data_IF_068960774374
#
_entry.id   IF_068960774374
#
_cell.length_a   1.000
_cell.length_b   1.000
_cell.length_c   1.000
_cell.angle_alpha   90.00
_cell.angle_beta   90.00
_cell.angle_gamma   90.00
#
_symmetry.space_group_name_H-M   'P 1'
#
loop_
_entity.id
_entity.type
_entity.pdbx_description
1 polymer ?
#
# COMPACT_ATOMS: atom_id res chain seq x y z
N UNK A 1 -14.01 21.61 -26.39
CA UNK A 1 -12.06 21.60 -26.54
C UNK A 1 -12.12 20.82 -26.50
N UNK A 2 -11.31 20.00 -27.18
CA UNK A 2 -10.96 18.30 -27.59
C UNK A 2 -9.36 18.77 -26.76
N UNK A 3 -9.42 17.83 -25.34
CA UNK A 3 -8.12 17.72 -25.04
C UNK A 3 -7.18 16.53 -25.39
N UNK A 4 -6.37 16.87 -25.90
CA UNK A 4 -5.47 16.14 -26.87
C UNK A 4 -5.20 14.87 -25.72
N UNK A 5 -4.50 15.76 -24.09
CA UNK A 5 -3.56 14.99 -23.43
C UNK A 5 -3.73 15.86 -22.21
N UNK A 6 -3.81 15.68 -20.80
CA UNK A 6 -3.96 15.91 -19.59
C UNK A 6 -2.53 15.71 -18.84
N UNK A 7 -1.68 16.69 -18.67
CA UNK A 7 -0.35 16.47 -17.98
C UNK A 7 -0.29 17.37 -16.82
N UNK A 8 0.06 16.51 -15.92
CA UNK A 8 0.29 17.08 -14.10
C UNK A 8 2.17 17.32 -14.21
N UNK A 9 2.10 18.38 -13.67
CA UNK A 9 3.13 18.80 -13.91
C UNK A 9 3.71 19.66 -12.69
N UNK A 10 4.68 20.20 -12.23
CA UNK A 10 5.40 20.70 -11.00
C UNK A 10 5.32 19.89 -9.64
N UNK A 11 5.77 20.52 -8.19
CA UNK A 11 5.66 19.65 -7.02
C UNK A 11 3.53 19.96 -6.56
N UNK A 12 2.89 21.01 -7.30
CA UNK A 12 1.76 20.72 -6.18
C UNK A 12 1.28 19.42 -6.43
N UNK A 13 -0.23 19.47 -5.61
CA UNK A 13 -1.14 18.21 -5.67
C UNK A 13 -2.62 19.19 -6.22
N UNK A 14 -2.66 18.37 -7.62
CA UNK A 14 -3.96 18.96 -8.53
C UNK A 14 -5.26 17.70 -7.97
N UNK A 15 -6.10 18.38 -8.07
CA UNK A 15 -7.48 17.23 -7.21
C UNK A 15 -8.55 17.64 -8.19
N UNK A 16 -8.52 16.26 -9.29
CA UNK A 16 -9.93 15.97 -9.59
C UNK A 16 -10.84 15.76 -9.02
N UNK A 17 -12.13 16.49 -8.93
CA UNK A 17 -13.58 16.39 -7.82
C UNK A 17 -14.89 15.71 -9.04
N UNK A 18 -14.82 15.82 -10.28
CA UNK A 18 -15.60 15.64 -11.32
C UNK A 18 -15.15 14.66 -11.92
N UNK A 19 -16.54 14.37 -13.08
CA UNK A 19 -16.14 13.33 -14.56
C UNK A 19 -15.12 14.08 -14.97
N UNK A 20 -14.21 13.12 -15.60
CA UNK A 20 -13.60 13.88 -16.94
C UNK A 20 -14.11 13.62 -18.26
N UNK A 21 -14.13 14.10 -19.47
CA UNK A 21 -14.33 13.63 -20.53
C UNK A 21 -13.82 13.58 -21.55
N UNK A 22 -12.38 14.32 -21.40
CA UNK A 22 -11.69 14.02 -22.54
C UNK A 22 -11.05 12.59 -22.84
N UNK A 23 -10.70 12.28 -24.16
CA UNK A 23 -10.03 11.02 -24.81
C UNK A 23 -8.65 11.19 -24.74
N UNK A 24 -7.72 12.40 -24.68
CA UNK A 24 -6.60 12.33 -24.51
C UNK A 24 -5.97 11.17 -23.45
N UNK A 25 -4.58 10.83 -23.33
CA UNK A 25 -3.95 10.53 -22.80
C UNK A 25 -3.55 11.21 -21.20
N UNK A 26 -3.39 10.86 -19.86
CA UNK A 26 -3.14 11.46 -18.81
C UNK A 26 -1.62 10.69 -18.43
N UNK A 27 -1.13 12.46 -17.88
CA UNK A 27 0.91 12.13 -17.59
C UNK A 27 0.80 12.50 -16.22
N UNK A 28 1.10 12.01 -15.23
CA UNK A 28 1.43 12.15 -14.11
C UNK A 28 3.29 12.20 -13.96
N UNK A 29 3.68 13.37 -14.43
CA UNK A 29 5.06 14.09 -14.34
C UNK A 29 5.86 14.25 -13.31
N UNK A 30 4.62 14.85 -12.12
CA UNK A 30 5.40 15.35 -10.88
C UNK A 30 4.54 15.91 -10.15
N UNK A 31 4.48 15.59 -9.00
CA UNK A 31 3.68 15.88 -7.76
C UNK A 31 2.52 15.43 -7.51
N UNK A 32 1.22 15.48 -7.19
CA UNK A 32 0.25 14.20 -6.78
C UNK A 32 -1.04 15.00 -8.01
N UNK A 33 -1.39 14.43 -8.30
CA UNK A 33 -2.51 13.83 -9.04
C UNK A 33 -3.84 12.77 -7.86
N UNK A 34 -4.84 13.97 -7.42
CA UNK A 34 -5.70 13.33 -6.97
C UNK A 34 -6.84 13.20 -7.39
N UNK A 35 -7.56 11.53 -7.29
CA UNK A 35 -8.71 11.62 -8.56
C UNK A 35 -9.59 11.30 -7.40
N UNK A 36 -10.41 11.80 -6.98
CA UNK A 36 -11.61 12.13 -6.43
C UNK A 36 -13.07 11.57 -7.19
N UNK A 37 -13.08 12.39 -8.22
CA UNK A 37 -14.25 12.15 -9.43
C UNK A 37 -13.98 10.32 -10.20
N UNK A 38 -13.86 10.97 -11.43
CA UNK A 38 -13.63 9.72 -12.59
C UNK A 38 -12.65 10.72 -13.72
N UNK A 39 -11.67 9.48 -14.10
CA UNK A 39 -10.81 9.67 -15.21
C UNK A 39 -11.60 8.53 -16.42
N UNK A 40 -11.93 9.27 -17.76
CA UNK A 40 -12.49 8.45 -18.32
C UNK A 40 -11.20 7.10 -19.21
N UNK A 41 -12.07 6.49 -19.96
CA UNK A 41 -11.13 5.33 -20.53
C UNK A 41 -10.22 5.98 -21.09
N UNK A 42 -9.19 6.61 -20.72
CA UNK A 42 -8.05 7.39 -21.09
C UNK A 42 -6.49 6.50 -20.95
N UNK A 43 -5.58 6.31 -21.07
CA UNK A 43 -4.27 5.82 -20.59
C UNK A 43 -3.41 6.46 -19.71
N UNK A 44 -3.17 5.83 -18.82
CA UNK A 44 -2.56 7.16 -17.27
C UNK A 44 -1.23 6.39 -17.49
N UNK A 45 -0.83 7.26 -17.07
CA UNK A 45 1.06 7.03 -16.90
C UNK A 45 1.66 8.32 -16.03
N UNK A 46 2.17 7.16 -14.35
CA UNK A 46 2.75 8.05 -13.52
C UNK A 46 4.53 7.57 -13.51
N UNK A 47 4.88 8.80 -13.97
CA UNK A 47 6.05 9.05 -13.24
C UNK A 47 7.25 8.57 -12.38
N UNK A 48 8.41 8.14 -12.56
CA UNK A 48 9.00 8.11 -11.05
C UNK A 48 8.97 9.96 -10.75
N UNK A 49 8.80 9.89 -8.91
CA UNK A 49 8.59 10.79 -8.06
C UNK A 49 7.34 11.43 -8.11
N UNK A 50 6.19 10.65 -9.16
CA UNK A 50 5.30 11.72 -9.37
C UNK A 50 3.82 10.78 -8.05
N UNK A 51 2.94 11.28 -7.61
CA UNK A 51 2.10 10.41 -7.41
C UNK A 51 0.51 10.26 -8.06
N UNK A 52 -0.11 9.29 -8.06
CA UNK A 52 -1.64 9.53 -8.36
C UNK A 52 -2.07 8.83 -7.25
N UNK A 53 -2.95 9.11 -6.37
CA UNK A 53 -4.14 8.79 -5.52
C UNK A 53 -5.52 9.65 -5.50
N UNK A 54 -6.10 9.10 -4.32
CA UNK A 54 -7.68 9.80 -4.68
C UNK A 54 -8.72 8.75 -4.10
N UNK A 55 -10.18 8.51 -3.93
CA UNK A 55 -11.00 8.19 -4.02
C UNK A 55 -12.11 8.04 -4.82
N UNK A 56 -11.73 8.01 -6.23
CA UNK A 56 -12.95 8.01 -7.51
C UNK A 56 -12.11 7.02 -7.93
N UNK A 57 -12.63 6.67 -9.47
CA UNK A 57 -12.22 5.98 -10.25
C UNK A 57 -11.54 6.37 -11.82
N UNK A 58 -11.08 5.19 -12.31
CA UNK A 58 -9.99 5.46 -13.46
C UNK A 58 -10.36 4.35 -14.51
N UNK A 59 -10.72 4.79 -15.70
CA UNK A 59 -11.44 3.55 -16.39
C UNK A 59 -10.54 3.39 -17.75
N UNK A 60 -9.36 3.86 -17.29
CA UNK A 60 -8.15 3.48 -18.62
C UNK A 60 -7.34 2.87 -17.69
N UNK A 61 -6.35 2.19 -18.70
CA UNK A 61 -5.17 1.30 -18.17
C UNK A 61 -3.90 2.11 -17.53
N UNK A 62 -3.96 2.29 -16.42
CA UNK A 62 -3.02 2.73 -15.59
C UNK A 62 -1.50 2.07 -15.19
N UNK A 63 -0.89 2.47 -15.72
CA UNK A 63 0.99 2.37 -15.26
C UNK A 63 1.39 3.33 -14.43
N UNK A 64 2.30 2.55 -13.41
CA UNK A 64 3.03 3.03 -12.39
C UNK A 64 4.49 2.67 -13.06
N UNK A 65 5.39 3.70 -13.24
CA UNK A 65 6.91 3.59 -13.40
C UNK A 65 7.92 3.67 -12.12
N UNK A 66 8.49 2.73 -12.71
CA UNK A 66 9.74 2.88 -11.27
C UNK A 66 9.76 4.05 -10.56
N UNK A 67 9.60 3.63 -9.30
CA UNK A 67 9.64 4.92 -8.14
C UNK A 67 8.54 5.81 -8.17
N UNK A 68 7.31 5.71 -8.95
CA UNK A 68 5.92 6.35 -9.00
C UNK A 68 5.22 5.63 -7.75
N UNK A 69 4.48 6.65 -7.05
CA UNK A 69 3.84 6.43 -5.68
C UNK A 69 1.87 6.04 -6.07
N UNK A 70 1.74 5.12 -5.72
CA UNK A 70 -0.36 5.21 -5.70
C UNK A 70 -0.31 5.13 -4.28
N UNK A 71 -1.29 5.89 -3.88
CA UNK A 71 -1.69 6.30 -2.62
C UNK A 71 -3.04 6.45 -2.84
N UNK A 72 -3.79 5.30 -2.66
CA UNK A 72 -5.19 5.16 -2.85
C UNK A 72 -5.65 6.09 -1.26
N UNK A 73 -6.79 6.09 -2.13
CA UNK A 73 -7.74 7.44 -0.90
C UNK A 73 -7.87 8.75 -0.31
N UNK A 74 -8.59 8.68 -0.31
CA UNK A 74 -8.80 10.37 0.97
C UNK A 74 -8.47 10.27 2.66
N UNK A 75 -7.63 9.37 3.24
CA UNK A 75 -7.46 8.81 4.33
C UNK A 75 -8.57 8.59 5.31
N UNK A 76 -8.96 7.12 5.59
CA UNK A 76 -8.92 5.83 4.27
C UNK A 76 -10.10 6.15 2.70
N UNK A 77 -9.46 5.22 2.09
CA UNK A 77 -10.34 5.36 1.21
C UNK A 77 -10.30 4.31 0.20
N UNK A 78 -11.05 3.95 -0.81
CA UNK A 78 -10.98 3.35 -2.25
C UNK A 78 -10.89 3.94 -3.67
N UNK A 79 -9.56 3.56 -4.37
CA UNK A 79 -9.23 3.65 -5.55
C UNK A 79 -9.43 2.52 -6.50
N UNK A 80 -10.50 2.88 -7.52
CA UNK A 80 -10.79 1.62 -8.15
C UNK A 80 -10.49 2.19 -10.02
N UNK A 81 -9.54 0.87 -10.37
CA UNK A 81 -9.60 1.13 -11.70
C UNK A 81 -10.30 -0.14 -12.70
N UNK A 82 -10.71 0.42 -13.41
CA UNK A 82 -11.65 -0.50 -14.24
C UNK A 82 -11.36 -0.64 -15.40
N UNK A 83 -10.01 0.05 -16.05
CA UNK A 83 -9.27 -0.91 -17.20
C UNK A 83 -7.79 -1.27 -17.00
N UNK A 84 -7.83 -1.99 -16.05
CA UNK A 84 -6.89 -2.26 -15.54
C UNK A 84 -5.54 -1.56 -14.67
N UNK A 85 -4.33 -2.21 -14.28
CA UNK A 85 -3.44 -1.77 -13.22
C UNK A 85 -2.21 -2.27 -13.81
N UNK A 86 -1.08 -1.63 -14.07
CA UNK A 86 0.64 -2.39 -14.15
C UNK A 86 1.44 -1.44 -13.18
N UNK A 87 1.88 -2.31 -12.30
CA UNK A 87 2.80 -2.03 -11.29
C UNK A 87 4.34 -2.49 -11.83
N UNK A 88 4.98 -1.30 -12.73
CA UNK A 88 6.30 -2.10 -12.46
C UNK A 88 7.64 -1.99 -11.65
N UNK A 89 8.06 -2.56 -11.50
CA UNK A 89 9.40 -3.07 -10.89
C UNK A 89 9.59 -1.74 -9.85
N UNK A 90 9.74 -1.36 -8.83
CA UNK A 90 10.48 -0.52 -7.73
C UNK A 90 8.92 0.91 -7.65
N UNK A 91 7.81 0.36 -8.35
CA UNK A 91 6.18 0.82 -7.88
C UNK A 91 6.34 1.24 -6.53
N UNK A 92 5.80 2.51 -5.81
CA UNK A 92 5.60 2.13 -4.64
C UNK A 92 4.03 2.67 -4.09
N UNK A 93 3.83 1.85 -2.85
CA UNK A 93 2.00 1.76 -2.71
C UNK A 93 1.74 2.06 -1.27
N UNK A 94 1.39 3.27 -1.07
CA UNK A 94 1.23 3.89 0.39
C UNK A 94 -0.12 3.67 0.44
N UNK A 95 -0.04 2.74 1.38
CA UNK A 95 -1.51 2.38 2.42
C UNK A 95 -1.67 2.70 3.97
N UNK A 96 -2.89 3.59 3.96
CA UNK A 96 -3.42 4.13 5.35
C UNK A 96 -4.61 3.05 6.11
N UNK A 97 -3.46 2.56 7.20
CA UNK A 97 -4.53 1.72 7.77
C UNK A 97 -4.40 2.09 9.27
N UNK A 98 -6.17 1.69 9.52
CA UNK A 98 -6.85 2.25 10.49
C UNK A 98 -8.14 1.03 11.19
N UNK A 99 -9.09 1.57 11.82
CA UNK A 99 -10.51 1.43 11.97
C UNK A 99 -11.37 0.99 10.49
N UNK A 100 -10.87 1.60 9.59
CA UNK A 100 -11.17 2.02 8.05
C UNK A 100 -9.49 1.81 7.58
N UNK A 101 -9.47 1.15 6.37
CA UNK A 101 -7.97 1.20 5.71
C UNK A 101 -7.98 1.52 4.36
N UNK A 102 -7.18 1.85 3.51
CA UNK A 102 -7.27 1.88 1.76
C UNK A 102 -7.42 0.29 1.38
N UNK A 103 -7.96 0.88 -0.17
CA UNK A 103 -8.11 -0.19 -0.81
C UNK A 103 -8.23 -0.16 -2.35
N UNK A 104 -7.04 -0.59 -3.23
CA UNK A 104 -6.75 -0.79 -4.47
C UNK A 104 -8.02 -1.55 -4.77
N UNK A 105 -9.09 -0.81 -5.88
CA UNK A 105 -9.91 -1.99 -6.18
C UNK A 105 -9.67 -2.00 -7.73
N UNK A 106 -9.31 -3.25 -8.52
CA UNK A 106 -8.98 -3.87 -9.54
C UNK A 106 -10.67 -4.25 -10.35
N UNK A 107 -11.60 -3.74 -10.73
CA UNK A 107 -12.69 -3.84 -11.09
C UNK A 107 -13.08 -4.58 -12.43
N UNK A 108 -11.80 -4.24 -13.42
CA UNK A 108 -11.75 -4.97 -14.99
C UNK A 108 -10.49 -4.52 -15.38
N UNK A 109 -9.89 -4.97 -16.76
CA UNK A 109 -8.77 -5.27 -17.52
C UNK A 109 -7.89 -6.09 -16.29
N UNK A 110 -6.53 -5.86 -16.87
CA UNK A 110 -5.71 -7.09 -16.45
C UNK A 110 -4.84 -5.86 -14.90
N UNK A 111 -5.13 -6.78 -13.36
CA UNK A 111 -3.76 -6.18 -13.14
C UNK A 111 -2.42 -7.12 -13.14
N UNK A 112 -1.60 -6.51 -13.70
CA UNK A 112 0.19 -6.76 -14.07
C UNK A 112 0.96 -6.46 -13.02
N UNK A 113 1.63 -7.41 -12.05
CA UNK A 113 2.49 -7.04 -11.13
C UNK A 113 4.17 -6.80 -12.26
N UNK A 114 5.28 -6.63 -11.15
CA UNK A 114 6.17 -6.25 -11.93
C UNK A 114 7.04 -7.48 -12.74
N UNK A 115 7.43 -7.47 -13.82
CA UNK A 115 7.85 -8.69 -14.62
C UNK A 115 9.73 -8.59 -14.04
N UNK A 116 10.06 -7.97 -13.56
CA UNK A 116 11.45 -7.84 -12.85
C UNK A 116 11.57 -6.61 -11.86
N UNK A 117 12.14 -6.83 -10.30
CA UNK A 117 12.39 -6.12 -8.84
C UNK A 117 11.18 -6.10 -8.31
N UNK A 118 10.99 -5.65 -7.42
CA UNK A 118 9.71 -5.13 -6.46
C UNK A 118 9.07 -4.35 -6.55
N UNK A 119 7.65 -4.29 -5.91
CA UNK A 119 6.97 -3.41 -5.53
C UNK A 119 6.97 -2.94 -3.82
N UNK A 120 7.46 -1.66 -3.44
CA UNK A 120 7.68 -1.20 -2.11
C UNK A 120 6.00 -1.00 -1.49
N UNK A 121 5.94 -1.53 -0.33
CA UNK A 121 4.44 -1.59 0.74
C UNK A 121 5.28 -0.16 1.79
N UNK A 122 4.60 0.79 1.76
CA UNK A 122 4.46 1.84 2.58
C UNK A 122 2.91 1.75 3.75
N UNK A 123 3.03 1.73 4.93
CA UNK A 123 2.09 1.64 5.67
C UNK A 123 2.45 2.67 7.05
N UNK A 124 1.18 3.28 6.74
CA UNK A 124 1.04 4.42 7.73
C UNK A 124 -0.57 4.41 8.52
N UNK A 125 -0.38 5.11 10.00
CA UNK A 125 -1.43 4.96 10.73
C UNK A 125 -2.32 6.13 10.60
N UNK A 126 -3.96 5.53 9.82
CA UNK A 126 -4.71 6.84 9.84
C UNK A 126 -5.71 7.21 11.47
N UNK A 127 -5.18 5.86 12.43
CA UNK A 127 -6.26 6.48 13.26
C UNK A 127 -6.60 4.75 13.55
N UNK A 128 -6.86 4.63 14.93
CA UNK A 128 -7.22 2.97 15.18
C UNK A 128 -7.18 1.42 14.70
N UNK A 129 -5.87 2.03 14.07
CA UNK A 129 -5.18 0.35 13.44
C UNK A 129 -4.47 -0.39 14.95
N UNK A 130 -5.16 -1.93 14.72
CA UNK A 130 -4.98 -2.46 15.53
C UNK A 130 -4.22 -3.97 15.14
N UNK A 131 -3.71 -4.67 15.44
CA UNK A 131 -3.33 -6.31 15.09
C UNK A 131 -4.59 -6.48 14.52
N UNK A 132 -4.58 -7.11 13.12
CA UNK A 132 -6.00 -7.83 12.52
C UNK A 132 -5.19 -8.21 10.95
N UNK A 133 -6.20 -8.53 9.92
CA UNK A 133 -5.83 -8.54 8.61
C UNK A 133 -6.93 -7.16 8.03
N UNK A 134 -6.03 -6.69 6.80
CA UNK A 134 -5.96 -5.87 6.33
C UNK A 134 -6.55 -5.91 5.02
N UNK A 135 -7.51 -5.63 3.90
CA UNK A 135 -7.61 -6.25 2.42
C UNK A 135 -6.64 -5.12 1.68
N UNK A 136 -5.57 -5.13 0.90
CA UNK A 136 -5.13 -4.07 0.21
C UNK A 136 -5.45 -3.98 -1.09
N UNK A 137 -5.76 -5.13 -1.76
CA UNK A 137 -6.40 -4.85 -3.28
C UNK A 137 -7.70 -6.13 -2.93
N UNK A 138 -8.55 -5.54 -4.21
CA UNK A 138 -9.64 -6.29 -4.62
C UNK A 138 -9.56 -6.62 -5.70
N UNK A 139 -9.04 -7.94 -6.07
CA UNK A 139 -8.92 -7.85 -8.09
C UNK A 139 -10.34 -9.17 -8.64
N UNK A 140 -11.02 -9.39 -7.48
CA UNK A 140 -12.24 -10.18 -7.95
C UNK A 140 -12.55 -9.53 -9.64
N UNK A 141 -12.77 -8.94 -10.24
CA UNK A 141 -13.64 -8.98 -11.28
C UNK A 141 -12.08 -8.51 -12.53
N UNK A 142 -11.53 -8.49 -12.37
CA UNK A 142 -9.96 -8.03 -13.31
C UNK A 142 -9.03 -10.24 -13.23
N UNK A 143 -8.48 -9.87 -14.81
CA UNK A 143 -7.75 -10.79 -14.58
C UNK A 143 -6.14 -10.47 -14.15
N UNK A 144 -5.13 -11.56 -14.04
CA UNK A 144 -4.34 -11.02 -13.22
C UNK A 144 -2.76 -11.96 -14.45
N UNK A 145 -2.05 -11.15 -13.92
CA UNK A 145 -0.62 -11.07 -15.31
C UNK A 145 0.80 -11.34 -13.97
N UNK A 146 1.64 -12.00 -13.88
CA UNK A 146 2.50 -11.53 -13.45
C UNK A 146 2.45 -10.71 -11.67
N UNK A 147 1.77 -11.03 -11.24
CA UNK A 147 1.15 -10.51 -9.78
C UNK A 147 1.00 -11.62 -8.38
N UNK A 148 2.29 -11.98 -8.09
CA UNK A 148 2.12 -12.82 -7.14
C UNK A 148 2.60 -12.36 -5.19
N UNK A 149 2.72 -13.16 -4.47
CA UNK A 149 2.99 -12.63 -3.31
C UNK A 149 4.65 -12.05 -2.94
N UNK A 150 5.66 -12.84 -4.12
CA UNK A 150 6.56 -12.73 -3.74
C UNK A 150 7.12 -11.57 -4.32
N UNK A 151 6.56 -10.37 -5.47
CA UNK A 151 6.57 -9.10 -5.87
C UNK A 151 6.39 -8.12 -4.78
N UNK A 152 5.90 -8.37 -3.42
CA UNK A 152 6.28 -7.60 -2.49
C UNK A 152 7.38 -6.96 -1.47
N UNK A 153 7.82 -6.23 -1.03
CA UNK A 153 8.68 -5.65 -0.26
C UNK A 153 7.96 -4.78 0.72
N UNK A 154 8.08 -5.06 2.47
CA UNK A 154 8.22 -3.87 2.64
C UNK A 154 9.09 -2.62 3.16
N UNK A 155 8.84 -1.65 2.73
CA UNK A 155 9.15 0.06 3.29
C UNK A 155 9.17 0.38 4.39
N UNK A 156 8.29 1.55 4.67
CA UNK A 156 7.90 2.29 5.92
C UNK A 156 6.88 0.64 6.50
N UNK A 157 6.52 0.94 7.63
CA UNK A 157 5.43 0.13 8.68
C UNK A 157 5.23 0.72 9.89
N UNK A 158 4.88 -0.05 10.89
CA UNK A 158 4.18 0.69 11.66
C UNK A 158 4.85 0.19 12.80
N UNK A 159 5.24 0.69 14.08
CA UNK A 159 6.34 -0.50 14.90
C UNK A 159 5.51 -1.19 15.83
N UNK A 160 6.19 -2.31 16.53
CA UNK A 160 5.05 -2.93 17.58
C UNK A 160 4.71 -4.18 16.87
N UNK A 161 4.08 -4.37 15.56
CA UNK A 161 3.99 -5.41 14.46
C UNK A 161 5.00 -6.11 13.21
N UNK A 162 4.49 -7.61 13.38
CA UNK A 162 4.69 -8.00 12.32
C UNK A 162 4.00 -8.51 11.16
N UNK A 163 4.16 -8.40 9.69
CA UNK A 163 3.87 -8.32 8.71
C UNK A 163 3.66 -9.27 7.95
N UNK A 164 2.71 -9.74 7.15
CA UNK A 164 2.50 -11.06 6.64
C UNK A 164 1.63 -10.68 5.34
N UNK A 165 2.09 -11.39 3.97
CA UNK A 165 1.01 -10.64 3.01
C UNK A 165 0.36 -12.76 2.51
N UNK A 166 -0.83 -12.15 1.88
CA UNK A 166 -1.34 -13.28 1.80
C UNK A 166 -2.63 -12.89 0.74
N UNK A 167 -2.71 -14.50 -0.25
CA UNK A 167 -3.83 -14.20 -1.02
C UNK A 167 -4.84 -14.93 -0.42
N UNK A 168 -6.31 -14.06 -0.36
CA UNK A 168 -7.64 -14.83 -0.46
C UNK A 168 -8.57 -14.81 -0.76
N UNK A 169 -8.51 -15.75 -1.62
CA UNK A 169 -8.55 -15.79 -3.39
C UNK A 169 -8.23 -14.45 -4.05
N UNK A 170 -9.68 -13.71 -4.79
CA UNK A 170 -9.02 -12.80 -5.64
C UNK A 170 -8.33 -11.50 -4.85
N UNK A 171 -8.03 -11.59 -3.77
CA UNK A 171 -7.73 -10.09 -2.77
C UNK A 171 -6.28 -10.29 -2.13
N UNK A 172 -5.64 -9.59 -1.89
CA UNK A 172 -4.16 -9.43 -1.31
C UNK A 172 -4.82 -9.15 0.11
N UNK A 173 -4.34 -9.71 0.85
CA UNK A 173 -4.60 -9.32 2.22
C UNK A 173 -3.46 -9.19 3.32
N UNK A 174 -2.79 -8.56 4.08
CA UNK A 174 -1.80 -8.09 4.62
C UNK A 174 -2.77 -8.57 6.27
N UNK A 175 -1.98 -9.38 7.07
CA UNK A 175 -1.85 -9.65 8.35
C UNK A 175 -0.74 -8.94 9.29
N UNK A 176 -1.73 -8.16 10.02
CA UNK A 176 -0.56 -7.35 11.37
C UNK A 176 -0.34 -8.20 12.60
N UNK A 177 0.27 -8.54 12.97
CA UNK A 177 0.53 -9.56 14.24
C UNK A 177 1.39 -8.26 15.28
N UNK A 178 0.57 -8.53 16.11
CA UNK A 178 1.72 -7.49 17.39
C UNK A 178 2.51 -8.40 17.99
N UNK A 179 3.81 -7.88 17.94
CA UNK A 179 5.10 -8.00 18.19
C UNK A 179 4.61 -8.14 19.66
N UNK A 180 5.03 -9.35 20.26
CA UNK A 180 5.13 -9.19 21.75
C UNK A 180 6.49 -8.64 21.94
N UNK A 181 6.24 -7.55 22.89
CA UNK A 181 7.45 -7.01 24.04
C UNK A 181 7.62 -7.85 24.83
N UNK A 182 8.30 -8.35 24.96
CA UNK A 182 9.12 -8.98 26.45
C UNK A 182 8.91 -8.52 27.65
N UNK A 183 7.59 -8.33 28.59
CA UNK A 183 7.13 -7.96 29.97
C UNK A 183 8.29 -7.76 31.05
N UNK A 184 8.37 -6.48 31.13
CA UNK A 184 9.47 -6.48 32.25
C UNK A 184 9.57 -7.36 33.49
N UNK A 185 8.21 -7.77 33.85
CA UNK A 185 8.00 -8.98 34.63
C UNK A 185 9.10 -10.30 34.30
N UNK A 186 9.71 -10.55 32.96
CA UNK A 186 10.56 -11.66 32.17
C UNK A 186 11.86 -11.50 32.42
N UNK A 187 11.96 -10.46 32.33
CA UNK A 187 13.24 -9.80 32.91
C UNK A 187 13.34 -9.68 34.58
N UNK A 188 12.50 -9.25 35.25
CA UNK A 188 12.70 -9.19 36.67
C UNK A 188 12.80 -10.68 36.64
N UNK A 189 11.79 -11.50 36.56
CA UNK A 189 11.71 -12.75 36.72
C UNK A 189 13.38 -13.29 36.48
N UNK A 190 13.89 -13.59 35.07
CA UNK A 190 15.52 -14.03 35.01
C UNK A 190 16.32 -13.37 35.96
N UNK A 191 16.10 -11.95 36.27
CA UNK A 191 17.17 -11.47 36.94
C UNK A 191 16.81 -11.88 38.37
N UNK A 192 15.46 -12.25 38.59
CA UNK A 192 15.52 -12.56 40.11
C UNK A 192 16.09 -14.11 40.42
N UNK A 193 15.30 -14.76 39.65
CA UNK A 193 16.32 -16.49 39.65
C UNK A 193 17.90 -16.18 39.26
N UNK A 194 18.61 -15.74 38.53
CA UNK A 194 20.10 -15.08 39.02
C UNK A 194 20.61 -14.92 39.73
N UNK A 195 19.92 -13.51 40.61
CA UNK A 195 19.94 -13.35 42.10
C UNK A 195 19.74 -14.99 43.47
N UNK A 196 18.84 -15.09 43.02
CA UNK A 196 18.47 -16.72 44.02
C UNK A 196 19.33 -17.70 43.61
N UNK A 197 19.91 -17.85 42.34
CA UNK A 197 20.97 -18.71 41.89
C UNK A 197 21.99 -18.68 42.56
N UNK A 198 22.63 -17.37 42.06
CA UNK A 198 23.91 -16.81 42.83
C UNK A 198 23.71 -16.64 44.49
N UNK A 199 22.82 -16.58 45.20
CA UNK A 199 22.73 -16.73 46.83
C UNK A 199 22.54 -18.33 47.19
N UNK A 200 21.87 -19.59 47.06
CA UNK A 200 21.82 -20.46 47.05
C UNK A 200 23.09 -21.28 46.71
N UNK A 201 24.11 -20.92 45.57
CA UNK A 201 25.34 -20.89 45.31
C UNK A 201 26.71 -20.96 46.25
N UNK A 202 26.32 -19.51 46.67
CA UNK A 202 26.75 -18.72 47.97
C UNK A 202 27.11 -19.83 49.31
N UNK A 203 25.37 -20.39 49.37
CA UNK A 203 25.32 -21.07 50.59
C UNK A 203 25.66 -22.28 50.82
N UNK A 204 26.39 -23.16 49.47
CA UNK A 204 26.81 -24.61 49.74
C UNK A 204 28.28 -24.53 49.49
N UNK A 205 28.98 -23.45 49.51
CA UNK A 205 30.33 -23.46 49.76
C UNK A 205 31.17 -23.16 51.10
N UNK A 206 31.33 -24.08 51.56
CA UNK A 206 31.75 -24.66 53.07
C UNK A 206 33.01 -23.78 53.32
#
# INVERSE_FOLDING_TARGET
LNVDSFTKTGASTWTLTGPSTYTGSTAVNAGTLLVNGSLANTAVSVASNATLGGSGSIAGLTTFNSGAHLDPGNSPGTLTFTGGLTLTGGSILDFELGSTSDLIRVSGGTLSGPLSGLVTLNLSNSGGFTAGTYTLFDFTSAATSSFDIGDFTFGTTLPGYTYALAFAGSTLALTATASAIPEPSTYAALAGALVLGLALYRRRRP
#
